data_IF_002649699486
#
_entry.id   IF_002649699486
#
_cell.length_a   1.000
_cell.length_b   1.000
_cell.length_c   1.000
_cell.angle_alpha   90.00
_cell.angle_beta   90.00
_cell.angle_gamma   90.00
#
_symmetry.space_group_name_H-M   'P 1'
#
loop_
_entity.id
_entity.type
_entity.pdbx_description
1 polymer ?
#
# COMPACT_ATOMS: atom_id res chain seq x y z
N UNK A 1 -8.41 -11.47 -9.94
CA UNK A 1 -7.99 -12.11 -8.98
C UNK A 1 -8.92 -13.46 -8.51
N UNK A 2 -10.03 -13.30 -8.32
CA UNK A 2 -10.86 -14.79 -8.42
C UNK A 2 -11.15 -15.40 -9.77
N UNK A 3 -11.56 -14.59 -11.04
CA UNK A 3 -12.24 -15.32 -11.96
C UNK A 3 -11.23 -15.59 -12.69
N UNK A 4 -10.04 -15.23 -12.77
CA UNK A 4 -8.53 -15.81 -13.49
C UNK A 4 -8.22 -16.15 -12.41
N UNK A 5 -7.89 -17.24 -11.38
CA UNK A 5 -7.13 -17.70 -10.72
C UNK A 5 -6.12 -18.73 -10.79
N UNK A 6 -6.76 -19.56 -11.99
CA UNK A 6 -5.91 -20.37 -12.45
C UNK A 6 -5.24 -20.62 -13.76
N UNK A 7 -5.80 -19.56 -14.61
CA UNK A 7 -5.36 -18.95 -15.95
C UNK A 7 -3.80 -18.65 -15.83
N UNK A 8 -2.96 -18.20 -15.22
CA UNK A 8 -1.71 -17.93 -15.44
C UNK A 8 -1.26 -18.95 -14.63
N UNK A 9 0.22 -18.70 -14.88
CA UNK A 9 1.75 -19.93 -14.37
C UNK A 9 2.36 -18.95 -13.29
N UNK A 10 2.75 -19.75 -12.47
CA UNK A 10 2.98 -19.46 -11.39
C UNK A 10 4.51 -18.02 -11.29
N UNK A 11 5.00 -18.33 -12.30
CA UNK A 11 5.82 -16.83 -12.88
C UNK A 11 5.40 -15.97 -13.25
N UNK A 12 3.78 -15.71 -14.08
CA UNK A 12 3.70 -14.60 -13.94
C UNK A 12 3.23 -13.14 -13.29
N UNK A 13 3.85 -11.99 -13.69
CA UNK A 13 3.31 -11.25 -12.81
C UNK A 13 2.44 -10.34 -12.94
N UNK A 14 1.34 -10.18 -12.00
CA UNK A 14 0.38 -8.95 -12.83
C UNK A 14 0.79 -7.61 -11.24
N UNK A 15 -0.02 -6.79 -12.21
CA UNK A 15 0.41 -5.20 -12.10
C UNK A 15 -1.28 -4.49 -11.35
N UNK A 16 -1.25 -3.93 -10.68
CA UNK A 16 -2.39 -3.48 -9.50
C UNK A 16 -1.89 -1.71 -10.50
N UNK A 17 -2.45 -0.95 -10.67
CA UNK A 17 -2.43 0.32 -11.36
C UNK A 17 -3.62 0.92 -11.31
N UNK A 18 -3.87 2.18 -10.83
CA UNK A 18 -5.21 3.29 -11.29
C UNK A 18 -4.13 3.59 -12.68
N UNK A 19 -5.82 3.59 -13.83
CA UNK A 19 -6.07 3.60 -14.67
C UNK A 19 -5.53 4.86 -15.91
N UNK A 20 -5.45 6.02 -15.19
CA UNK A 20 -4.67 7.39 -15.72
C UNK A 20 -3.06 7.20 -15.74
N UNK A 21 -2.64 7.38 -16.81
CA UNK A 21 -1.33 7.88 -17.09
C UNK A 21 -0.47 8.77 -16.34
N UNK A 22 -0.96 9.78 -15.80
CA UNK A 22 -0.52 11.07 -15.86
C UNK A 22 -1.33 11.54 -14.21
N UNK A 23 -1.05 10.81 -13.05
CA UNK A 23 -1.21 11.11 -11.45
C UNK A 23 -1.07 10.83 -10.43
N UNK A 24 -1.15 11.62 -9.84
CA UNK A 24 -0.51 12.02 -8.44
C UNK A 24 -0.35 10.60 -7.22
N UNK A 25 -0.71 9.49 -7.55
CA UNK A 25 -0.63 8.00 -7.00
C UNK A 25 0.80 7.28 -7.95
N UNK A 26 1.51 8.06 -9.00
CA UNK A 26 2.55 7.70 -9.88
C UNK A 26 3.46 7.96 -9.00
N UNK A 27 4.75 7.03 -8.78
CA UNK A 27 5.76 7.79 -7.80
C UNK A 27 6.89 8.02 -8.70
N UNK A 28 6.57 9.30 -9.67
CA UNK A 28 7.40 9.79 -10.45
C UNK A 28 7.29 11.12 -10.06
N UNK A 29 8.35 11.62 -11.03
CA UNK A 29 8.53 13.72 -10.92
C UNK A 29 7.46 14.62 -11.14
N UNK A 30 6.41 13.43 -12.53
CA UNK A 30 5.59 14.07 -13.46
C UNK A 30 4.53 13.24 -13.08
N UNK A 31 4.50 12.33 -12.33
CA UNK A 31 2.94 11.83 -12.04
C UNK A 31 3.11 10.70 -13.37
N UNK A 32 4.14 10.36 -14.00
CA UNK A 32 3.82 9.85 -15.50
C UNK A 32 4.15 8.39 -15.26
N UNK A 33 3.24 7.64 -15.17
CA UNK A 33 3.23 6.14 -14.94
C UNK A 33 3.38 5.04 -16.08
N UNK A 34 4.11 5.71 -17.07
CA UNK A 34 4.63 4.95 -18.05
C UNK A 34 6.15 4.88 -17.68
N UNK A 35 6.51 5.92 -17.89
CA UNK A 35 7.89 6.41 -17.22
C UNK A 35 8.38 5.33 -15.36
N UNK A 36 7.63 5.36 -14.51
CA UNK A 36 7.53 4.40 -13.50
C UNK A 36 7.57 2.74 -13.90
N UNK A 37 6.62 2.61 -14.78
CA UNK A 37 6.71 1.10 -15.93
C UNK A 37 7.69 0.95 -16.60
N UNK A 38 8.14 1.53 -17.45
CA UNK A 38 9.69 1.58 -18.15
C UNK A 38 10.41 1.15 -17.45
N UNK A 39 10.66 1.63 -15.95
CA UNK A 39 11.99 1.37 -15.17
C UNK A 39 11.55 0.04 -14.14
N UNK A 40 10.14 -0.24 -14.14
CA UNK A 40 10.00 -1.31 -13.20
C UNK A 40 10.68 -2.84 -13.34
N UNK A 41 11.24 -3.10 -12.01
CA UNK A 41 12.40 -4.69 -11.98
C UNK A 41 11.47 -5.19 -11.98
N UNK A 42 11.32 -5.88 -13.03
CA UNK A 42 10.56 -7.59 -12.95
C UNK A 42 11.18 -8.24 -12.40
N UNK A 43 12.34 -8.44 -12.46
CA UNK A 43 13.34 -9.36 -11.77
C UNK A 43 13.43 -9.09 -9.84
N UNK A 44 13.39 -8.18 -9.41
CA UNK A 44 13.12 -7.94 -8.08
C UNK A 44 11.24 -8.15 -7.93
N UNK A 45 10.73 -7.80 -8.17
CA UNK A 45 9.36 -8.34 -8.32
C UNK A 45 9.33 -10.03 -8.23
N UNK A 46 9.87 -10.79 -9.18
CA UNK A 46 9.60 -12.27 -9.11
C UNK A 46 10.50 -12.84 -8.10
N UNK A 47 11.19 -12.36 -7.32
CA UNK A 47 12.51 -12.44 -5.90
C UNK A 47 11.46 -12.22 -4.79
N UNK A 48 10.72 -11.09 -4.67
CA UNK A 48 10.04 -10.56 -3.23
C UNK A 48 8.83 -10.95 -3.76
N UNK A 49 7.72 -11.68 -4.46
CA UNK A 49 6.61 -11.97 -5.01
C UNK A 49 5.70 -10.71 -4.92
N UNK A 50 5.41 -10.04 -3.86
CA UNK A 50 4.75 -8.70 -3.92
C UNK A 50 5.91 -7.29 -3.46
N UNK A 51 5.27 -6.22 -4.49
CA UNK A 51 6.10 -4.84 -4.91
C UNK A 51 5.29 -4.05 -4.76
N UNK A 52 5.06 -3.18 -3.45
CA UNK A 52 4.61 -1.76 -3.83
C UNK A 52 5.32 -0.74 -4.82
N UNK A 53 4.65 -0.15 -5.57
CA UNK A 53 5.11 0.98 -6.47
C UNK A 53 5.36 2.33 -5.71
N UNK A 54 4.86 2.25 -4.49
CA UNK A 54 5.21 3.68 -3.59
C UNK A 54 6.92 3.11 -3.03
N UNK A 55 7.42 4.05 -3.24
CA UNK A 55 8.51 4.28 -2.33
C UNK A 55 8.53 5.26 -1.57
N UNK A 56 8.20 6.65 -2.23
CA UNK A 56 8.03 7.57 -1.27
C UNK A 56 6.70 7.25 0.05
N UNK A 57 8.04 7.62 1.54
CA UNK A 57 7.11 7.21 1.99
C UNK A 57 5.95 7.92 2.65
N UNK A 58 5.64 9.39 1.96
CA UNK A 58 4.22 9.45 2.48
C UNK A 58 3.83 9.38 0.87
N UNK A 59 1.71 9.28 1.27
CA UNK A 59 1.19 8.99 2.27
C UNK A 59 1.33 7.37 2.66
N UNK A 60 1.20 7.31 4.15
CA UNK A 60 0.97 5.64 4.63
C UNK A 60 2.29 5.65 5.28
N UNK A 61 3.63 5.20 4.66
CA UNK A 61 4.77 5.04 5.53
C UNK A 61 5.24 5.86 6.35
N UNK A 62 4.78 7.30 6.33
CA UNK A 62 5.47 8.75 7.46
C UNK A 62 4.79 8.14 8.94
N UNK A 63 3.45 7.57 9.50
CA UNK A 63 2.72 7.68 10.44
C UNK A 63 2.13 5.87 10.99
N UNK A 64 1.92 5.51 9.53
CA UNK A 64 0.94 4.14 9.76
C UNK A 64 -0.64 4.68 10.19
N UNK A 65 -0.81 3.13 10.34
CA UNK A 65 -2.49 3.23 10.93
C UNK A 65 -1.96 2.53 12.55
N UNK A 66 -2.67 3.47 13.53
CA UNK A 66 -1.87 2.72 15.81
C UNK A 66 -3.81 2.04 15.31
N UNK A 67 -3.31 1.07 15.47
CA UNK A 67 -4.89 0.02 15.71
C UNK A 67 -4.81 -0.12 17.29
N UNK A 68 -4.30 -0.01 17.92
CA UNK A 68 -4.14 -0.13 19.36
C UNK A 68 -5.37 0.65 20.46
N UNK A 69 -5.86 1.74 19.35
CA UNK A 69 -6.98 3.09 20.36
C UNK A 69 -7.81 3.00 19.00
N UNK A 70 -9.09 2.42 19.65
CA UNK A 70 -10.22 2.91 19.05
C UNK A 70 -10.38 4.62 18.86
N UNK A 71 -10.80 4.74 17.50
CA UNK A 71 -11.11 6.25 17.28
C UNK A 71 -12.06 6.90 18.22
N UNK A 72 -12.34 7.77 18.89
CA UNK A 72 -13.50 8.04 19.53
C UNK A 72 -14.49 9.33 18.79
N UNK A 73 -13.77 9.63 17.37
CA UNK A 73 -14.68 11.00 16.73
C UNK A 73 -14.05 10.11 15.18
N UNK A 74 -14.80 10.17 14.32
CA UNK A 74 -14.96 9.19 13.13
C UNK A 74 -14.61 10.61 12.34
N UNK A 75 -13.66 11.36 12.18
CA UNK A 75 -13.90 13.00 11.15
C UNK A 75 -12.53 13.09 10.05
N UNK A 76 -11.82 11.78 9.74
CA UNK A 76 -10.35 11.73 9.05
C UNK A 76 -10.74 10.19 8.20
N UNK A 77 -10.13 10.48 7.11
CA UNK A 77 -10.00 9.49 6.32
C UNK A 77 -9.28 8.09 7.25
N UNK A 78 -8.10 8.03 8.27
CA UNK A 78 -7.50 7.93 8.71
C UNK A 78 -8.10 7.00 10.14
N UNK A 79 -9.22 7.93 10.71
CA UNK A 79 -9.69 7.32 11.91
C UNK A 79 -10.71 6.64 10.97
N UNK A 80 -12.01 7.21 10.42
CA UNK A 80 -12.58 5.78 9.54
C UNK A 80 -11.64 5.07 8.85
N UNK A 81 -10.83 4.35 8.79
CA UNK A 81 -9.83 3.38 8.20
C UNK A 81 -9.47 2.13 9.51
N UNK A 82 -9.06 3.24 10.58
CA UNK A 82 -8.92 2.17 11.50
C UNK A 82 -10.61 1.64 12.44
N UNK A 83 -10.85 2.59 12.28
CA UNK A 83 -12.63 1.78 12.50
C UNK A 83 -13.20 1.24 11.61
N UNK A 84 -12.86 1.08 10.79
CA UNK A 84 -13.25 -0.11 9.62
C UNK A 84 -12.50 -1.20 9.60
N UNK A 85 -11.05 -1.52 10.23
CA UNK A 85 -9.95 -2.02 10.03
C UNK A 85 -10.79 -3.28 11.77
N UNK A 86 -11.13 -2.50 13.05
CA UNK A 86 -11.72 -2.67 14.24
C UNK A 86 -12.66 -3.35 14.19
N UNK A 87 -13.38 -2.92 13.19
CA UNK A 87 -15.03 -3.43 13.16
C UNK A 87 -15.16 -4.93 12.53
N UNK A 88 -14.21 -5.29 11.60
CA UNK A 88 -14.05 -6.23 10.52
C UNK A 88 -13.14 -6.68 10.81
N UNK A 89 -12.60 -7.04 11.87
CA UNK A 89 -11.23 -8.32 12.58
C UNK A 89 -11.38 -9.56 11.90
N UNK A 90 -12.30 -10.12 12.01
CA UNK A 90 -12.80 -11.54 11.89
C UNK A 90 -12.97 -11.66 10.16
N UNK A 91 -12.82 -11.24 9.81
CA UNK A 91 -13.11 -10.93 7.31
C UNK A 91 -11.42 -10.39 7.48
N UNK A 92 -10.97 -9.93 8.57
CA UNK A 92 -9.61 -9.14 7.82
C UNK A 92 -8.53 -9.89 8.42
N UNK A 93 -8.45 -10.74 9.47
CA UNK A 93 -7.94 -11.37 10.25
C UNK A 93 -8.14 -12.25 10.37
N UNK A 94 -8.24 -13.35 9.53
CA UNK A 94 -9.56 -14.50 9.71
C UNK A 94 -8.28 -15.40 10.94
N UNK A 95 -8.95 -16.05 11.99
CA UNK A 95 -7.95 -16.98 13.10
C UNK A 95 -6.76 -16.41 14.03
N UNK A 96 -6.80 -14.75 14.18
CA UNK A 96 -6.11 -13.84 14.39
C UNK A 96 -7.88 -13.32 15.48
N UNK A 97 -7.49 -13.34 17.24
CA UNK A 97 -8.42 -12.73 18.11
C UNK A 97 -7.75 -10.95 18.38
N UNK A 98 -6.42 -10.30 17.97
CA UNK A 98 -6.31 -9.24 17.64
C UNK A 98 -5.40 -8.84 16.46
N UNK A 99 -6.08 -7.71 16.04
CA UNK A 99 -4.81 -6.95 14.51
C UNK A 99 -3.90 -6.94 14.66
N UNK A 100 -2.47 -6.81 14.28
CA UNK A 100 -1.11 -5.71 14.99
C UNK A 100 -1.50 -4.65 15.12
N UNK A 101 -0.68 -4.19 16.10
CA UNK A 101 -0.93 -3.05 16.96
C UNK A 101 -0.74 -2.28 15.47
N UNK A 102 -0.09 -1.82 14.88
CA UNK A 102 0.11 -0.79 14.04
C UNK A 102 0.46 -1.68 12.49
N UNK A 103 -0.50 -0.94 11.16
CA UNK A 103 -0.26 -1.62 10.10
C UNK A 103 0.42 -0.03 9.47
N UNK A 104 1.39 -0.34 8.60
CA UNK A 104 1.71 0.80 7.60
C UNK A 104 2.10 0.06 6.01
N UNK A 105 1.79 0.79 5.02
CA UNK A 105 2.99 -0.02 3.73
C UNK A 105 2.42 2.17 2.52
N UNK A 106 3.14 2.10 1.80
CA UNK A 106 3.14 2.76 0.66
C UNK A 106 1.41 3.10 0.06
N UNK A 107 1.12 4.65 0.54
CA UNK A 107 -0.10 4.56 -0.56
C UNK A 107 -0.24 4.09 -1.75
N UNK A 108 -2.08 4.29 -1.96
CA UNK A 108 -2.56 4.10 -3.33
C UNK A 108 -2.78 2.69 -4.03
N UNK A 109 -2.22 1.28 -2.99
CA UNK A 109 -2.65 0.01 -3.73
C UNK A 109 -2.01 0.00 -5.32
N UNK A 110 -1.20 0.78 -5.63
CA UNK A 110 -0.31 0.70 -6.74
C UNK A 110 1.01 -0.97 -6.31
N UNK A 111 0.62 -1.88 -7.06
CA UNK A 111 1.54 -3.27 -6.54
C UNK A 111 1.61 -3.82 -7.27
N UNK A 112 2.92 -4.62 -7.48
CA UNK A 112 3.07 -5.72 -8.54
C UNK A 112 3.07 -6.86 -7.31
N UNK A 113 2.31 -7.77 -8.12
CA UNK A 113 2.51 -9.55 -7.34
C UNK A 113 2.48 -10.55 -8.45
N UNK A 114 3.37 -11.53 -7.99
CA UNK A 114 3.43 -12.72 -8.35
C UNK A 114 2.40 -13.77 -8.71
N UNK A 115 1.74 -14.33 -9.55
CA UNK A 115 0.59 -15.71 -9.45
C UNK A 115 1.56 -16.64 -8.56
N UNK A 116 2.32 -16.71 -8.20
CA UNK A 116 2.83 -17.86 -7.05
C UNK A 116 2.27 -17.37 -5.98
N UNK A 117 2.78 -15.84 -5.38
CA UNK A 117 2.46 -15.30 -4.18
C UNK A 117 0.67 -15.22 -3.83
N UNK A 118 0.36 -14.73 -5.17
CA UNK A 118 -1.57 -14.76 -5.06
C UNK A 118 -1.82 -16.49 -4.56
N UNK A 119 -1.01 -17.49 -4.87
CA UNK A 119 -1.72 -19.09 -4.74
C UNK A 119 -1.51 -19.19 -3.34
N UNK A 120 -0.63 -18.44 -2.76
CA UNK A 120 -0.42 -18.68 -1.17
C UNK A 120 -1.77 -18.32 -0.56
N UNK A 121 -2.68 -17.73 -0.75
CA UNK A 121 -3.59 -17.29 -0.42
C UNK A 121 -5.28 -18.35 -1.38
N UNK A 122 -5.65 -19.10 -0.67
CA UNK A 122 -6.65 -19.84 -1.34
C UNK A 122 -7.73 -18.93 -1.70
N UNK A 123 -8.43 -19.46 -3.17
CA UNK A 123 -9.52 -18.51 -4.00
C UNK A 123 -10.64 -18.30 -3.11
N UNK A 124 -10.99 -18.96 -2.04
CA UNK A 124 -12.16 -19.05 -0.91
C UNK A 124 -11.71 -17.88 -0.38
N UNK A 125 -10.79 -17.31 -0.24
CA UNK A 125 -10.06 -15.94 0.82
C UNK A 125 -10.96 -15.11 -0.21
N UNK A 126 -9.92 -14.80 -0.99
CA UNK A 126 -10.57 -14.15 -2.42
C UNK A 126 -11.93 -13.55 -2.55
N UNK A 127 -12.78 -14.54 -2.74
CA UNK A 127 -14.06 -14.60 -2.54
C UNK A 127 -15.11 -13.91 -1.44
N UNK A 128 -14.28 -14.28 -0.57
CA UNK A 128 -14.84 -13.44 0.72
C UNK A 128 -14.27 -12.23 1.15
N UNK A 129 -13.57 -11.78 0.66
CA UNK A 129 -12.84 -10.15 1.02
C UNK A 129 -14.06 -9.37 -0.18
N UNK A 130 -14.15 -10.02 -1.82
CA UNK A 130 -15.01 -9.61 -2.61
C UNK A 130 -16.53 -9.42 -1.85
N UNK A 131 -16.75 -10.21 -1.53
CA UNK A 131 -18.22 -10.33 -0.65
C UNK A 131 -18.36 -9.39 0.21
N UNK A 132 -17.50 -9.39 1.28
CA UNK A 132 -17.24 -8.52 1.97
C UNK A 132 -17.28 -6.94 1.77
N UNK A 133 -16.38 -6.57 0.59
CA UNK A 133 -16.56 -5.44 -0.04
C UNK A 133 -17.86 -4.90 -0.65
N UNK A 134 -18.37 -6.11 -1.14
CA UNK A 134 -20.03 -5.57 -1.86
C UNK A 134 -21.37 -5.49 -0.33
N UNK A 135 -20.84 -6.63 0.28
CA UNK A 135 -22.08 -6.47 1.85
C UNK A 135 -21.96 -4.98 2.56
N UNK A 136 -20.60 -4.53 2.96
CA UNK A 136 -20.52 -4.03 3.86
C UNK A 136 -21.52 -2.68 3.43
N UNK A 137 -21.83 -1.86 4.63
CA UNK A 137 -21.77 -0.41 4.89
C UNK A 137 -21.11 0.48 4.91
N UNK A 138 -19.62 0.49 4.77
CA UNK A 138 -18.73 1.26 4.82
C UNK A 138 -18.61 1.57 3.07
N UNK A 139 -18.76 3.05 3.58
CA UNK A 139 -18.16 3.67 2.41
C UNK A 139 -17.34 3.25 1.56
N UNK A 140 -17.18 3.18 -0.02
CA UNK A 140 -16.34 2.93 -0.87
C UNK A 140 -14.85 3.26 -0.88
N UNK A 141 -15.07 4.67 -1.02
CA UNK A 141 -13.56 4.70 0.19
C UNK A 141 -13.01 4.74 1.11
N UNK A 142 -13.50 4.49 2.10
CA UNK A 142 -12.81 3.86 3.34
C UNK A 142 -12.72 2.51 3.59
N UNK A 143 -13.67 1.51 2.92
CA UNK A 143 -13.62 -0.12 2.55
C UNK A 143 -12.36 -0.23 1.43
N UNK A 144 -12.13 0.40 0.22
CA UNK A 144 -10.75 0.47 -0.32
C UNK A 144 -9.44 0.98 0.25
N UNK A 145 -9.84 1.76 1.39
CA UNK A 145 -8.76 2.12 1.92
C UNK A 145 -8.55 0.84 3.00
N UNK A 146 -9.33 0.22 3.86
CA UNK A 146 -9.11 -0.59 4.26
C UNK A 146 -8.39 -1.56 3.37
N UNK A 147 -9.11 -2.09 2.76
CA UNK A 147 -7.72 -3.04 1.75
C UNK A 147 -6.99 -2.40 1.28
N UNK A 148 -6.49 -0.86 0.94
CA UNK A 148 -5.07 -0.62 0.91
C UNK A 148 -4.31 -0.93 1.74
N UNK A 149 -4.37 -0.77 2.64
CA UNK A 149 -3.21 -1.30 4.08
C UNK A 149 -4.06 -3.22 4.58
N UNK A 150 -4.62 -3.54 4.18
CA UNK A 150 -4.43 -5.04 3.59
C UNK A 150 -3.42 -5.76 2.58
N UNK A 151 -3.77 -5.18 1.18
CA UNK A 151 -2.69 -5.81 0.32
C UNK A 151 -1.64 -6.49 0.66
N UNK A 152 -0.95 -5.92 0.84
CA UNK A 152 1.24 -6.70 1.52
C UNK A 152 0.89 -7.53 2.64
N UNK A 153 0.07 -7.65 3.57
CA UNK A 153 -0.14 -8.24 4.61
C UNK A 153 -1.00 -9.93 3.74
N UNK A 154 -1.98 -9.60 3.06
CA UNK A 154 -2.85 -10.69 2.39
C UNK A 154 -1.41 -11.43 1.27
N UNK A 155 -1.10 -10.74 1.04
CA UNK A 155 0.67 -11.09 0.13
C UNK A 155 1.53 -11.59 0.84
N UNK A 156 1.74 -11.96 2.06
CA UNK A 156 2.73 -12.10 2.91
C UNK A 156 3.82 -11.03 3.31
N UNK A 157 3.55 -10.17 3.17
CA UNK A 157 4.71 -9.20 3.50
C UNK A 157 4.02 -8.95 5.42
N UNK A 158 5.07 -8.16 6.20
CA UNK A 158 4.75 -7.54 7.44
C UNK A 158 3.72 -6.69 7.85
N UNK A 159 2.87 -6.34 8.63
CA UNK A 159 1.97 -5.63 8.61
C UNK A 159 2.80 -3.67 8.82
N UNK A 160 4.12 -4.02 8.99
CA UNK A 160 4.30 -2.66 8.52
C UNK A 160 5.65 -3.08 7.19
N UNK A 161 5.31 -2.53 6.11
CA UNK A 161 5.92 -2.97 5.15
C UNK A 161 6.75 -2.17 4.12
N UNK A 162 7.31 -0.81 4.82
CA UNK A 162 7.82 0.34 4.50
C UNK A 162 9.56 0.41 4.54
N UNK A 163 9.80 0.03 3.20
CA UNK A 163 11.49 -0.27 3.27
C UNK A 163 11.95 0.94 2.83
N UNK A 164 13.63 1.65 3.35
CA UNK A 164 14.18 2.28 2.99
C UNK A 164 13.99 2.96 1.86
N UNK A 165 13.72 4.59 1.40
CA UNK A 165 13.00 4.59 -0.18
C UNK A 165 14.64 4.42 -0.81
N UNK A 166 15.82 4.85 0.15
CA UNK A 166 16.63 5.01 -1.62
C UNK A 166 17.12 3.44 -1.60
N UNK A 167 16.93 2.15 -0.83
CA UNK A 167 16.76 0.94 -1.27
C UNK A 167 15.50 0.83 -1.98
N UNK A 168 14.73 0.91 -1.81
CA UNK A 168 13.43 0.89 -2.50
C UNK A 168 13.20 1.40 -4.15
N UNK A 169 13.76 2.56 -4.48
CA UNK A 169 14.10 3.40 -5.74
C UNK A 169 14.85 2.59 -6.37
N UNK A 170 16.48 2.01 -5.75
CA UNK A 170 17.54 1.23 -6.67
C UNK A 170 16.47 -0.32 -6.87
N UNK A 171 15.94 -0.67 -6.11
CA UNK A 171 15.32 -1.87 -6.59
C UNK A 171 14.70 -2.05 -7.36
N UNK A 172 13.01 -1.31 -6.81
CA UNK A 172 11.80 -1.27 -7.34
C UNK A 172 12.34 -0.64 -8.92
N UNK A 173 13.34 0.49 -9.24
CA UNK A 173 13.11 1.71 -10.37
C UNK A 173 14.33 1.59 -10.89
N UNK A 174 15.38 0.53 -10.49
CA UNK A 174 17.08 1.04 -10.66
C UNK A 174 17.82 2.74 -10.58
N UNK A 175 16.99 3.01 -9.58
CA UNK A 175 17.60 4.42 -9.58
C UNK A 175 18.66 4.78 -7.73
N UNK A 176 19.71 3.82 -7.88
CA UNK A 176 20.33 3.21 -7.22
C UNK A 176 21.21 4.33 -5.99
N UNK A 177 21.55 5.73 -7.22
CA UNK A 177 22.46 7.41 -7.37
C UNK A 177 21.80 8.38 -6.24
N UNK A 178 20.22 8.25 -5.89
CA UNK A 178 19.54 8.60 -5.31
C UNK A 178 20.01 9.79 -3.91
N UNK A 179 20.28 11.28 -3.65
CA UNK A 179 20.38 11.50 -2.24
C UNK A 179 18.86 11.28 -1.66
N UNK A 180 18.64 10.98 -0.78
CA UNK A 180 17.62 10.61 -0.01
C UNK A 180 18.38 10.98 1.30
N UNK A 181 17.18 12.29 1.66
CA UNK A 181 17.10 13.06 3.09
C UNK A 181 15.98 12.95 3.58
N UNK A 182 16.26 12.13 5.39
CA UNK A 182 15.00 11.76 5.71
C UNK A 182 14.03 11.28 5.12
N UNK A 183 14.34 10.09 4.59
CA UNK A 183 12.96 9.68 3.04
C UNK A 183 12.86 10.17 2.16
N UNK A 184 12.74 11.47 1.86
CA UNK A 184 12.55 11.81 0.88
C UNK A 184 13.59 11.86 -0.21
N UNK A 185 13.41 11.34 -1.64
CA UNK A 185 14.67 11.19 -2.52
C UNK A 185 14.65 12.67 -3.93
N UNK A 186 13.91 13.15 -3.45
CA UNK A 186 13.34 14.27 -4.34
C UNK A 186 12.86 13.84 -6.27
N UNK A 187 12.39 12.18 -5.76
CA UNK A 187 11.64 11.88 -7.15
C UNK A 187 9.96 11.85 -7.11
N UNK A 188 9.60 12.33 -5.96
CA UNK A 188 7.82 12.14 -5.90
C UNK A 188 7.77 13.66 -5.05
N UNK A 189 6.35 14.60 -5.47
CA UNK A 189 6.07 15.18 -4.68
C UNK A 189 4.96 15.24 -4.37
N UNK A 190 4.11 15.41 -3.01
CA UNK A 190 2.89 15.33 -2.85
C UNK A 190 2.01 16.45 -3.02
N UNK A 191 0.86 16.33 -3.57
CA UNK A 191 0.13 17.35 -4.28
C UNK A 191 -0.45 18.37 -3.59
N UNK A 192 -0.93 17.84 -2.25
CA UNK A 192 -2.22 18.80 -1.44
C UNK A 192 -1.44 19.31 -0.61
N UNK A 193 -0.27 19.62 -0.74
CA UNK A 193 0.60 20.90 0.58
C UNK A 193 1.11 20.01 2.09
N UNK A 194 0.51 18.88 2.01
CA UNK A 194 1.74 17.81 3.12
C UNK A 194 2.86 17.94 2.64
N UNK A 195 3.80 18.08 3.23
CA UNK A 195 5.92 18.15 3.00
C UNK A 195 6.24 19.46 2.31
N UNK A 196 5.40 20.40 2.56
CA UNK A 196 5.99 21.88 1.79
C UNK A 196 6.23 22.63 2.67
N UNK A 197 5.96 22.65 3.99
CA UNK A 197 6.51 23.42 5.43
C UNK A 197 7.66 22.82 6.53
N UNK A 198 8.30 23.25 6.44
CA UNK A 198 9.28 22.48 7.53
C UNK A 198 8.26 23.01 9.11
N UNK A 199 7.56 22.93 9.04
CA UNK A 199 6.66 23.35 10.32
C UNK A 199 5.71 22.24 10.06
N UNK A 200 5.41 21.15 8.90
CA UNK A 200 4.74 20.30 8.45
C UNK A 200 5.82 19.13 8.71
N UNK A 201 6.72 19.24 8.83
CA UNK A 201 8.15 18.19 8.84
C UNK A 201 8.16 18.16 10.65
N UNK A 202 7.73 19.07 11.14
CA UNK A 202 8.14 19.61 12.68
C UNK A 202 6.96 18.73 13.18
N UNK A 203 5.74 18.52 12.63
CA UNK A 203 4.68 18.23 13.48
C UNK A 203 4.25 16.61 12.99
N UNK A 204 5.00 16.34 12.16
CA UNK A 204 5.00 14.86 11.42
C UNK A 204 6.15 13.94 12.29
N UNK A 205 7.20 14.66 12.70
CA UNK A 205 8.16 14.32 13.35
C UNK A 205 8.17 14.84 15.07
N UNK A 206 6.97 15.35 15.65
CA UNK A 206 6.21 15.55 16.80
C UNK A 206 5.14 14.62 17.49
N UNK A 207 4.78 13.89 16.38
CA UNK A 207 3.27 13.80 15.85
C UNK A 207 2.32 14.01 16.44
N UNK A 208 2.57 15.56 16.00
CA UNK A 208 0.83 16.52 16.48
C UNK A 208 0.41 17.46 15.29
#
# INVERSE_FOLDING_TARGET
>A
MVDHYDDYSNDTAILFLHADRNQWHNDDEKYDGRRMLQRFNFQHLMREGYVNMRCHPYPGCTGGLDLTTVPSVINTSESATIFGILQNLAILFPGSTRPPDHVAVGCCAQFGVTVGTIRQTPRKRYEELRQWLLDTSIPDQTSGRVMEYMWHTLFGKPAIHCPDPRQCYCQVYGRCDLNCVDGDCGVYVYPFGAGRSWFNRIKDYLGI
#
